data_IF_243813735317
#
_entry.id   IF_243813735317
#
_cell.length_a   1.000
_cell.length_b   1.000
_cell.length_c   1.000
_cell.angle_alpha   90.00
_cell.angle_beta   90.00
_cell.angle_gamma   90.00
#
_symmetry.space_group_name_H-M   'P 1'
#
loop_
_entity.id
_entity.type
_entity.pdbx_description
1 polymer ?
#
# COMPACT_ATOMS: atom_id res chain seq x y z
N UNK A 1 -1.16 -22.31 11.21
CA UNK A 1 -0.93 -20.70 11.35
C UNK A 1 -2.30 -19.94 11.14
N UNK A 2 -2.54 -18.86 12.02
CA UNK A 2 -3.32 -18.14 12.03
C UNK A 2 -3.51 -17.19 10.96
N UNK A 3 -4.69 -17.21 10.55
CA UNK A 3 -4.75 -16.59 9.24
C UNK A 3 -4.53 -14.77 9.30
N UNK A 4 -3.92 -14.61 8.82
CA UNK A 4 -3.46 -12.71 9.12
C UNK A 4 -4.60 -12.29 8.40
N UNK A 5 -5.60 -10.56 9.26
CA UNK A 5 -6.71 -10.28 9.09
C UNK A 5 -5.64 -8.90 8.12
N UNK A 6 -6.49 -8.52 6.95
CA UNK A 6 -5.83 -7.44 6.30
C UNK A 6 -6.83 -6.84 6.83
N UNK A 7 -6.48 -4.97 6.46
CA UNK A 7 -7.28 -3.63 6.53
C UNK A 7 -7.86 -4.06 8.28
N UNK A 8 -7.07 -3.84 9.42
CA UNK A 8 -7.81 -4.19 10.48
C UNK A 8 -7.80 -2.03 10.77
N UNK A 9 -7.36 -1.20 10.19
CA UNK A 9 -7.56 0.00 10.10
C UNK A 9 -8.01 0.58 8.91
N UNK A 10 -8.69 1.72 9.47
CA UNK A 10 -9.46 2.57 8.33
C UNK A 10 -8.69 2.28 6.81
N UNK A 11 -7.25 2.69 7.08
CA UNK A 11 -6.14 3.20 6.35
C UNK A 11 -6.16 1.56 5.68
N UNK A 12 -5.64 0.77 5.51
CA UNK A 12 -5.91 -0.60 5.25
C UNK A 12 -6.86 -0.68 4.70
N UNK A 13 -8.12 -0.41 4.84
CA UNK A 13 -9.64 -1.02 4.62
C UNK A 13 -9.59 -0.16 2.99
N UNK A 14 -8.93 1.30 3.05
CA UNK A 14 -9.92 2.19 1.94
C UNK A 14 -8.25 1.52 0.73
N UNK A 15 -7.49 1.14 1.13
CA UNK A 15 -6.11 0.88 0.53
C UNK A 15 -6.39 -0.77 -0.36
N UNK A 16 -7.28 -1.95 0.73
CA UNK A 16 -7.94 -2.81 -0.25
C UNK A 16 -8.55 -2.30 -1.41
N UNK A 17 -9.92 -1.59 -0.78
CA UNK A 17 -10.73 -1.14 -2.12
C UNK A 17 -10.06 -0.70 -3.48
N UNK A 18 -8.89 -0.23 -3.13
CA UNK A 18 -8.71 0.40 -3.78
C UNK A 18 -8.28 -0.44 -5.08
N UNK A 19 -7.62 -1.62 -4.67
CA UNK A 19 -7.51 -2.93 -5.75
C UNK A 19 -8.43 -3.48 -6.05
N UNK A 20 -9.59 -4.04 -5.07
CA UNK A 20 -11.01 -4.90 -5.56
C UNK A 20 -11.38 -5.10 -6.26
N UNK A 21 -11.52 -3.35 -7.19
CA UNK A 21 -12.57 -3.29 -8.28
C UNK A 21 -11.28 -3.31 -9.43
N UNK A 22 -10.51 -3.44 -9.37
CA UNK A 22 -9.25 -3.62 -10.42
C UNK A 22 -9.37 -5.39 -11.08
N UNK A 23 -9.62 -6.31 -10.33
CA UNK A 23 -9.43 -7.43 -10.57
C UNK A 23 -10.46 -8.18 -10.13
N UNK A 24 -10.43 -9.38 -10.68
CA UNK A 24 -11.69 -10.53 -10.21
C UNK A 24 -11.50 -10.92 -8.79
N UNK A 25 -12.18 -11.48 -8.21
CA UNK A 25 -12.60 -12.12 -7.01
C UNK A 25 -11.07 -13.47 -6.62
N UNK A 26 -10.95 -14.62 -7.64
CA UNK A 26 -10.44 -15.34 -7.82
C UNK A 26 -8.69 -15.33 -7.81
N UNK A 27 -8.78 -14.37 -8.26
CA UNK A 27 -6.85 -13.71 -8.04
C UNK A 27 -6.59 -12.88 -6.91
N UNK A 28 -7.69 -12.25 -6.36
CA UNK A 28 -7.65 -11.68 -4.77
C UNK A 28 -7.48 -13.01 -3.72
N UNK A 29 -8.16 -13.55 -3.83
CA UNK A 29 -7.91 -15.20 -2.72
C UNK A 29 -6.84 -15.60 -2.96
N UNK A 30 -6.62 -15.68 -4.24
CA UNK A 30 -4.87 -16.45 -4.06
C UNK A 30 -3.85 -15.75 -3.80
N UNK A 31 -4.17 -14.44 -4.30
CA UNK A 31 -3.29 -13.47 -3.66
C UNK A 31 -3.32 -13.27 -2.10
N UNK A 32 -4.51 -13.66 -1.43
CA UNK A 32 -4.52 -13.81 -0.12
C UNK A 32 -3.35 -14.85 0.43
N UNK A 33 -3.85 -16.15 0.03
CA UNK A 33 -3.24 -16.89 0.06
C UNK A 33 -2.13 -17.29 0.16
N UNK A 34 -1.42 -16.60 -0.60
CA UNK A 34 -0.02 -16.72 -1.13
C UNK A 34 0.78 -15.83 0.15
N UNK A 35 -0.11 -14.69 0.24
CA UNK A 35 0.69 -13.99 1.62
C UNK A 35 0.13 -14.41 3.11
N UNK A 36 -0.46 -15.07 2.68
CA UNK A 36 -0.86 -15.66 4.18
C UNK A 36 0.29 -16.70 4.61
N UNK A 37 0.77 -17.86 3.31
CA UNK A 37 1.40 -18.88 3.71
C UNK A 37 3.09 -18.48 3.17
N UNK A 38 3.36 -17.89 3.26
CA UNK A 38 4.77 -18.18 3.00
C UNK A 38 5.74 -17.59 2.02
N UNK A 39 4.62 -17.34 0.76
CA UNK A 39 4.59 -17.64 -0.50
C UNK A 39 5.78 -15.91 -1.19
N UNK A 40 5.14 -14.96 -0.02
CA UNK A 40 5.79 -14.00 -0.57
C UNK A 40 7.04 -13.70 0.40
N UNK A 41 8.21 -13.22 -0.40
CA UNK A 41 9.54 -12.80 0.73
C UNK A 41 9.83 -11.76 0.29
N UNK A 42 10.96 -11.37 1.00
CA UNK A 42 12.35 -10.25 0.53
C UNK A 42 11.52 -8.77 0.27
N UNK A 43 10.30 -8.87 0.82
CA UNK A 43 9.53 -7.48 1.08
C UNK A 43 10.53 -6.19 1.33
N UNK A 44 10.46 -5.57 0.44
CA UNK A 44 11.40 -3.82 0.42
C UNK A 44 10.66 -2.86 0.35
N UNK A 45 10.45 -1.87 0.70
CA UNK A 45 9.81 -0.91 0.42
C UNK A 45 11.46 0.46 0.75
N UNK A 46 11.97 1.04 -0.06
CA UNK A 46 12.48 1.98 -0.61
C UNK A 46 11.68 2.89 -1.50
N UNK A 47 12.17 4.11 -1.22
CA UNK A 47 11.72 5.70 -2.09
C UNK A 47 10.27 5.29 -2.06
N UNK A 48 9.87 5.30 -3.77
CA UNK A 48 8.45 5.39 -3.97
C UNK A 48 8.09 3.79 -4.52
N UNK A 49 9.06 2.43 -4.06
CA UNK A 49 8.93 1.38 -4.37
C UNK A 49 8.68 0.53 -3.28
N UNK A 50 7.88 -0.32 -3.63
CA UNK A 50 7.77 -1.74 -2.82
C UNK A 50 8.03 -2.93 -3.81
N UNK A 51 8.68 -3.76 -3.07
CA UNK A 51 9.28 -4.96 -4.18
C UNK A 51 9.22 -6.05 -2.95
N UNK A 52 8.80 -7.24 -4.06
CA UNK A 52 9.17 -8.51 -2.91
C UNK A 52 9.26 -9.73 -4.04
N UNK A 53 9.49 -10.90 -3.68
CA UNK A 53 9.67 -11.90 -4.74
C UNK A 53 8.44 -12.89 -4.35
N UNK A 54 7.63 -13.50 -5.00
CA UNK A 54 6.69 -14.37 -4.35
C UNK A 54 7.10 -16.02 -5.51
N UNK A 55 7.00 -17.02 -4.78
CA UNK A 55 6.79 -18.53 -5.30
C UNK A 55 6.00 -18.61 -6.43
N UNK A 56 6.23 -18.91 -7.03
CA UNK A 56 5.94 -19.57 -8.44
C UNK A 56 5.90 -20.89 -8.83
N UNK A 57 4.44 -21.13 -9.83
CA UNK A 57 4.70 -22.59 -10.05
C UNK A 57 5.17 -23.12 -11.04
N UNK A 58 5.68 -22.60 -11.41
CA UNK A 58 7.13 -22.67 -12.92
C UNK A 58 7.99 -21.98 -12.68
N UNK A 59 8.12 -21.30 -11.74
CA UNK A 59 9.84 -20.31 -11.81
C UNK A 59 9.90 -20.48 -10.04
N UNK A 60 11.13 -20.63 -9.74
CA UNK A 60 11.31 -20.46 -8.13
C UNK A 60 10.67 -19.57 -7.74
N UNK A 61 11.00 -18.31 -7.93
CA UNK A 61 10.10 -16.94 -7.72
C UNK A 61 9.40 -16.06 -9.16
N UNK A 62 8.55 -15.19 -8.89
CA UNK A 62 8.45 -13.75 -9.93
C UNK A 62 8.76 -12.83 -8.98
N UNK A 63 9.30 -11.71 -9.87
CA UNK A 63 9.82 -10.28 -9.28
C UNK A 63 8.29 -9.74 -9.30
N UNK A 64 8.24 -8.66 -8.34
CA UNK A 64 7.14 -8.05 -8.19
C UNK A 64 7.51 -6.68 -7.53
N UNK A 65 6.52 -5.64 -8.41
CA UNK A 65 6.79 -4.25 -8.02
C UNK A 65 5.43 -3.68 -7.96
N UNK A 66 5.52 -2.40 -6.90
CA UNK A 66 4.58 -1.53 -7.24
C UNK A 66 5.20 -0.31 -7.11
N UNK A 67 5.09 0.87 -8.24
CA UNK A 67 6.09 1.96 -7.84
C UNK A 67 5.02 3.31 -8.14
N UNK A 68 5.15 3.90 -6.75
CA UNK A 68 3.85 4.91 -6.67
C UNK A 68 4.45 6.11 -7.30
N UNK A 69 3.55 7.05 -7.63
CA UNK A 69 3.70 8.69 -8.63
C UNK A 69 3.98 9.69 -6.79
N UNK A 70 4.79 10.12 -7.36
CA UNK A 70 4.51 11.41 -6.38
C UNK A 70 3.75 12.51 -6.12
N UNK A 71 2.99 12.36 -4.97
CA UNK A 71 1.95 14.07 -5.20
C UNK A 71 2.48 14.84 -5.51
N UNK A 72 1.21 15.75 -6.69
CA UNK A 72 1.58 16.80 -6.98
C UNK A 72 1.58 18.40 -5.79
N UNK A 73 2.66 18.80 -6.33
CA UNK A 73 2.92 19.46 -5.43
C UNK A 73 2.61 20.47 -4.59
N UNK A 74 0.81 20.81 -5.24
CA UNK A 74 -0.09 21.60 -4.44
C UNK A 74 -0.58 20.72 -3.90
N UNK A 75 -0.81 19.32 -3.44
CA UNK A 75 -1.13 17.88 -2.56
C UNK A 75 -0.20 18.67 -1.76
N UNK A 76 1.13 17.98 -2.10
CA UNK A 76 2.08 18.21 -0.53
C UNK A 76 1.99 19.56 -0.16
N UNK A 77 1.74 20.85 -0.39
CA UNK A 77 1.99 21.85 0.22
C UNK A 77 0.17 21.80 1.20
N UNK A 78 -0.60 21.16 0.76
CA UNK A 78 -2.05 21.00 1.73
C UNK A 78 -2.07 20.08 2.74
N UNK A 79 -1.36 19.33 2.20
CA UNK A 79 -0.83 18.01 3.39
C UNK A 79 0.08 18.59 4.30
N UNK A 80 0.92 19.28 4.20
CA UNK A 80 2.17 19.81 4.90
C UNK A 80 1.42 20.66 5.84
N UNK A 81 0.53 21.58 5.54
CA UNK A 81 -0.08 22.81 6.49
C UNK A 81 -1.32 22.23 6.84
N UNK A 82 -1.57 21.40 6.78
CA UNK A 82 -2.72 20.29 7.65
C UNK A 82 -1.76 19.63 8.78
N UNK A 83 -0.65 19.14 8.44
CA UNK A 83 0.39 18.61 9.68
C UNK A 83 0.67 19.93 10.22
N UNK A 84 1.24 20.87 10.09
CA UNK A 84 1.38 22.10 10.56
C UNK A 84 0.49 22.86 11.66
N UNK A 85 -0.84 22.48 11.15
CA UNK A 85 -1.88 23.26 11.67
C UNK A 85 -2.39 21.90 12.91
N UNK A 86 -1.84 20.75 13.10
CA UNK A 86 -2.56 19.70 13.77
C UNK A 86 -1.52 18.65 14.30
N UNK A 87 -0.64 19.23 14.93
CA UNK A 87 0.72 18.54 15.49
C UNK A 87 0.24 17.70 16.37
N UNK A 88 -0.60 17.61 16.89
CA UNK A 88 -1.36 15.99 17.52
C UNK A 88 -1.48 14.41 17.00
N UNK A 89 -1.64 15.22 15.27
CA UNK A 89 -2.34 14.16 14.45
C UNK A 89 -0.44 13.40 14.42
N UNK A 90 0.62 14.04 14.12
CA UNK A 90 1.60 13.78 13.83
C UNK A 90 2.26 12.80 15.16
N UNK A 91 2.57 13.75 15.87
CA UNK A 91 2.71 13.03 17.55
C UNK A 91 1.54 11.71 18.01
N UNK A 92 0.22 11.60 17.24
CA UNK A 92 -0.13 10.45 17.73
C UNK A 92 0.52 9.10 16.74
N UNK A 93 1.06 9.64 15.75
CA UNK A 93 1.09 8.23 14.36
C UNK A 93 2.53 8.01 15.25
N UNK A 94 3.70 8.87 15.22
CA UNK A 94 4.78 8.40 16.05
C UNK A 94 4.62 7.60 17.19
N UNK A 95 3.76 7.43 17.66
CA UNK A 95 3.61 7.30 19.12
C UNK A 95 2.57 5.48 19.18
N UNK A 96 2.11 5.47 17.73
CA UNK A 96 1.30 3.45 16.96
C UNK A 96 0.12 4.07 17.44
N UNK A 97 -0.24 5.19 17.23
CA UNK A 97 -2.23 5.74 17.47
C UNK A 97 -2.48 6.70 16.13
N UNK A 98 -3.23 6.20 15.54
CA UNK A 98 -3.25 5.89 14.26
C UNK A 98 -4.99 6.57 14.14
N UNK A 99 -4.80 7.84 14.25
CA UNK A 99 -5.76 8.79 13.99
C UNK A 99 -6.74 8.83 12.80
N UNK A 100 -8.12 8.68 12.39
CA UNK A 100 -8.54 8.92 11.41
C UNK A 100 -8.46 10.26 10.64
N UNK A 101 -8.43 11.18 11.22
CA UNK A 101 -8.33 12.73 11.30
C UNK A 101 -7.35 12.75 10.06
N UNK A 102 -6.02 12.37 9.37
CA UNK A 102 -5.67 12.54 8.37
C UNK A 102 -6.47 11.80 7.17
N UNK A 103 -6.68 11.07 7.30
CA UNK A 103 -7.98 10.23 6.11
C UNK A 103 -9.16 10.98 5.99
N UNK A 104 -9.74 11.46 6.50
CA UNK A 104 -10.69 12.18 6.76
C UNK A 104 -10.66 13.70 5.86
N UNK A 105 -9.25 14.09 6.27
CA UNK A 105 -8.56 15.28 5.57
C UNK A 105 -8.34 15.46 4.07
N UNK A 106 -7.98 13.95 3.82
CA UNK A 106 -7.62 13.87 2.61
C UNK A 106 -8.88 13.36 1.82
N UNK A 107 -9.83 12.66 2.16
CA UNK A 107 -10.98 12.75 1.56
C UNK A 107 -11.65 14.02 1.41
N UNK A 108 -12.07 14.82 2.31
CA UNK A 108 -12.51 15.91 1.88
C UNK A 108 -11.77 16.85 0.73
N UNK A 109 -10.45 16.67 0.69
CA UNK A 109 -9.79 17.76 -0.26
C UNK A 109 -9.38 16.86 -2.09
N UNK A 110 -10.26 15.79 -1.62
CA UNK A 110 -9.97 15.32 -2.96
C UNK A 110 -8.68 14.48 -3.69
N UNK A 111 -7.81 14.22 -2.24
CA UNK A 111 -6.27 14.08 -2.38
C UNK A 111 -5.88 12.52 -2.94
N UNK A 112 -5.57 12.02 -4.08
CA UNK A 112 -5.72 10.88 -4.19
C UNK A 112 -4.09 9.99 -3.47
N UNK A 113 -4.58 9.49 -2.48
CA UNK A 113 -3.23 8.81 -1.76
C UNK A 113 -2.74 7.52 -2.34
N UNK A 114 -4.14 6.15 -2.92
CA UNK A 114 -3.89 5.07 -3.00
C UNK A 114 -4.07 4.79 -4.06
N UNK A 115 -4.33 5.41 -5.54
CA UNK A 115 -4.21 5.01 -6.41
C UNK A 115 -3.10 4.54 -7.72
N UNK A 116 -2.38 6.26 -7.18
CA UNK A 116 -1.36 6.61 -8.20
C UNK A 116 0.32 5.31 -8.06
N UNK A 117 -0.50 4.47 -8.25
CA UNK A 117 0.86 3.25 -8.68
C UNK A 117 0.81 2.82 -9.95
N UNK A 118 2.11 2.35 -10.52
CA UNK A 118 2.37 1.18 -11.52
C UNK A 118 2.60 -0.36 -10.65
N UNK A 119 1.77 -1.20 -11.70
CA UNK A 119 2.16 -2.33 -11.01
C UNK A 119 3.16 -3.09 -11.99
N UNK A 120 4.00 -3.96 -11.95
CA UNK A 120 4.92 -5.05 -12.33
C UNK A 120 4.95 -6.65 -11.80
N UNK A 121 5.04 -7.44 -12.71
CA UNK A 121 4.99 -8.52 -12.34
C UNK A 121 5.97 -9.51 -13.77
N UNK A 122 6.87 -10.09 -13.88
CA UNK A 122 7.23 -10.92 -14.12
C UNK A 122 6.55 -12.40 -14.55
N UNK A 123 5.32 -12.51 -14.00
CA UNK A 123 4.66 -13.98 -14.53
C UNK A 123 4.39 -14.20 -15.88
N UNK A 124 3.31 -15.01 -16.72
CA UNK A 124 2.76 -15.47 -17.23
C UNK A 124 1.25 -15.14 -17.54
N UNK A 125 0.86 -14.60 -16.24
CA UNK A 125 -0.66 -14.07 -15.94
C UNK A 125 -0.81 -12.76 -15.70
N UNK A 126 0.43 -11.67 -16.22
CA UNK A 126 0.24 -10.61 -15.95
C UNK A 126 0.20 -9.96 -17.43
N UNK A 127 -0.84 -8.71 -17.23
CA UNK A 127 -0.95 -8.02 -18.60
C UNK A 127 -0.61 -6.56 -18.44
N UNK A 128 -0.35 -6.10 -17.06
CA UNK A 128 0.15 -4.66 -17.02
C UNK A 128 -1.07 -3.90 -16.32
N UNK A 129 -2.52 -4.12 -16.80
CA UNK A 129 -3.60 -3.49 -16.54
C UNK A 129 -4.59 -4.10 -15.69
N UNK A 130 -3.86 -5.26 -15.44
CA UNK A 130 -5.00 -6.58 -14.40
C UNK A 130 -3.84 -7.00 -13.34
N UNK A 131 -4.20 -6.93 -12.18
CA UNK A 131 -3.44 -7.35 -10.62
C UNK A 131 -3.67 -9.02 -11.09
N UNK A 132 -1.97 -9.65 -11.46
CA UNK A 132 -2.04 -11.17 -11.34
C UNK A 132 -2.30 -11.51 -9.83
N UNK A 133 -2.60 -12.53 -9.71
CA UNK A 133 -2.03 -13.41 -7.75
C UNK A 133 -0.80 -12.96 -7.59
N UNK A 134 0.17 -12.68 -7.95
CA UNK A 134 1.14 -12.28 -7.12
C UNK A 134 1.10 -11.20 -6.95
N UNK A 135 1.04 -10.12 -7.85
CA UNK A 135 0.75 -8.60 -7.29
C UNK A 135 -0.55 -8.62 -6.16
N UNK A 136 -1.53 -9.27 -6.46
CA UNK A 136 -2.17 -9.48 -5.15
C UNK A 136 -1.65 -9.76 -4.19
N UNK A 137 -0.73 -10.41 -3.96
CA UNK A 137 0.20 -11.08 -2.80
C UNK A 137 0.35 -9.98 -2.10
N UNK A 138 1.41 -9.28 -3.08
CA UNK A 138 2.42 -8.07 -2.68
C UNK A 138 1.52 -6.98 -2.28
N UNK A 139 0.07 -6.75 -2.84
CA UNK A 139 -1.00 -5.71 -1.91
C UNK A 139 -1.32 -6.02 -0.84
N UNK A 140 -1.22 -7.55 -0.53
CA UNK A 140 -2.09 -7.81 0.35
C UNK A 140 -0.87 -7.84 1.62
N UNK A 141 0.23 -7.28 1.81
CA UNK A 141 1.29 -8.08 2.57
C UNK A 141 1.76 -6.49 2.79
N UNK A 142 1.75 -4.90 2.13
CA UNK A 142 1.89 -4.14 2.13
C UNK A 142 0.80 -3.26 2.89
N UNK A 143 -0.31 -3.78 2.59
CA UNK A 143 -1.47 -3.48 3.18
C UNK A 143 -1.65 -3.98 5.06
N UNK A 144 -0.69 -5.08 5.14
CA UNK A 144 -0.84 -5.51 6.41
C UNK A 144 0.55 -4.30 7.24
N UNK A 145 1.68 -4.07 6.29
CA UNK A 145 2.18 -2.84 6.73
C UNK A 145 1.33 -1.31 6.96
N UNK A 146 0.52 -1.07 6.30
CA UNK A 146 -0.12 0.04 6.24
C UNK A 146 -0.72 0.26 7.38
N UNK A 147 -1.59 -0.96 7.97
CA UNK A 147 -2.36 -1.46 9.28
C UNK A 147 -1.24 -1.04 10.34
N UNK A 148 -0.07 -1.12 10.33
CA UNK A 148 0.69 -1.01 11.29
C UNK A 148 1.67 0.75 11.12
N UNK A 149 1.50 0.79 10.12
CA UNK A 149 2.20 2.45 9.83
C UNK A 149 1.51 3.09 8.61
N UNK A 150 0.40 3.68 8.68
CA UNK A 150 0.00 4.60 7.32
C UNK A 150 0.96 5.56 6.82
N UNK A 151 2.04 6.32 7.30
CA UNK A 151 3.29 7.13 6.96
C UNK A 151 3.76 6.24 5.65
N UNK A 152 3.80 5.13 5.56
CA UNK A 152 4.34 4.45 4.40
C UNK A 152 3.60 5.04 3.32
N UNK A 153 2.71 4.84 3.15
CA UNK A 153 1.60 5.83 2.19
C UNK A 153 2.18 6.98 1.89
N UNK A 154 2.22 8.12 2.60
CA UNK A 154 2.76 9.21 2.22
C UNK A 154 4.38 9.11 1.69
N UNK A 155 5.12 8.60 2.36
CA UNK A 155 6.82 8.36 2.28
C UNK A 155 6.74 8.06 0.69
N UNK A 156 5.83 6.58 0.46
CA UNK A 156 6.06 6.49 -0.92
C UNK A 156 5.59 7.26 -1.64
N UNK A 157 5.00 7.95 -1.62
CA UNK A 157 3.95 9.24 -2.64
C UNK A 157 5.19 10.49 -2.35
N UNK A 158 6.35 10.37 -2.15
CA UNK A 158 7.37 11.35 -1.93
C UNK A 158 7.17 12.50 -1.15
N UNK A 159 6.78 12.07 0.39
CA UNK A 159 5.80 13.09 0.81
C UNK A 159 6.56 12.72 2.60
N UNK A 160 7.91 12.67 2.79
CA UNK A 160 8.20 12.25 4.49
C UNK A 160 7.85 13.55 5.40
N UNK A 161 6.76 12.51 6.26
CA UNK A 161 6.36 13.81 7.32
C UNK A 161 7.19 13.89 8.53
N UNK A 162 8.30 12.72 8.43
CA UNK A 162 8.85 12.75 10.08
C UNK A 162 10.36 13.82 9.59
N UNK A 163 10.72 13.85 7.89
CA UNK A 163 12.05 15.16 8.03
C UNK A 163 11.14 16.29 7.71
N UNK A 164 10.07 16.65 8.24
CA UNK A 164 9.46 18.35 7.22
C UNK A 164 9.25 18.77 8.81
#
# INVERSE_FOLDING_TARGET
MAKKIYGTTLWGKEFIQSIENQTDAARLSRGKTYANTDKIYDVKISQNQVIAKVKGNYSPFYKTALTFSSFPKGDKEVILKFIDENPFVLAGIINGKLSDKPLEFIKINEIDIFRSFNMNCNCYDFYGAYPCKHIAALYYALTNQIDKNPFILFSLRGLDLIEH
#
